data_IF_958072070328
#
_entry.id   IF_958072070328
#
_cell.length_a   1.000
_cell.length_b   1.000
_cell.length_c   1.000
_cell.angle_alpha   90.00
_cell.angle_beta   90.00
_cell.angle_gamma   90.00
#
_symmetry.space_group_name_H-M   'P 1'
#
loop_
_entity.id
_entity.type
_entity.pdbx_description
1 polymer ?
#
# COMPACT_ATOMS: atom_id res chain seq x y z
N UNK A 1 4.48 -19.33 -24.97
CA UNK A 1 3.47 -19.92 -25.43
C UNK A 1 2.52 -19.23 -24.74
N UNK A 2 1.72 -18.29 -25.25
CA UNK A 2 0.62 -17.43 -24.85
C UNK A 2 -0.48 -18.59 -24.43
N UNK A 3 -1.16 -18.69 -22.65
CA UNK A 3 -1.83 -19.37 -22.49
C UNK A 3 -3.23 -18.69 -22.86
N UNK A 4 -4.22 -19.21 -23.73
CA UNK A 4 -5.31 -18.54 -24.28
C UNK A 4 -5.84 -18.95 -22.76
N UNK A 5 -6.52 -17.50 -22.48
CA UNK A 5 -7.00 -17.19 -21.39
C UNK A 5 -8.54 -17.86 -21.50
N UNK A 6 -8.50 -18.52 -20.55
CA UNK A 6 -10.70 -18.61 -20.62
C UNK A 6 -11.30 -17.15 -19.94
N UNK A 7 -12.29 -16.69 -21.18
CA UNK A 7 -12.41 -15.19 -20.48
C UNK A 7 -13.72 -15.47 -19.80
N UNK A 8 -13.18 -14.31 -18.26
CA UNK A 8 -13.91 -14.42 -17.23
C UNK A 8 -15.16 -13.84 -17.55
N UNK A 9 -15.31 -12.64 -18.62
CA UNK A 9 -16.36 -12.11 -18.95
C UNK A 9 -16.85 -12.68 -20.38
N UNK A 10 -17.52 -12.75 -20.23
CA UNK A 10 -18.79 -13.30 -21.80
C UNK A 10 -18.78 -11.70 -22.99
N UNK A 11 -18.28 -11.90 -24.12
CA UNK A 11 -18.50 -11.40 -25.00
C UNK A 11 -19.81 -10.60 -25.13
N UNK A 12 -21.16 -10.94 -24.40
CA UNK A 12 -21.94 -9.95 -23.89
C UNK A 12 -21.95 -9.25 -22.76
N UNK A 13 -20.56 -9.34 -22.17
CA UNK A 13 -20.14 -8.54 -20.82
C UNK A 13 -20.76 -9.06 -19.53
N UNK A 14 -21.45 -10.46 -19.51
CA UNK A 14 -22.11 -10.83 -18.44
C UNK A 14 -20.79 -11.79 -17.78
N UNK A 15 -20.83 -11.57 -16.70
CA UNK A 15 -19.59 -12.39 -15.91
C UNK A 15 -19.30 -14.16 -15.64
N UNK A 16 -18.93 -14.72 -16.27
CA UNK A 16 -19.26 -16.45 -16.19
C UNK A 16 -18.58 -17.25 -15.00
N UNK A 17 -19.80 -18.39 -14.81
CA UNK A 17 -18.70 -19.09 -13.67
C UNK A 17 -17.70 -19.33 -13.58
N UNK A 18 -16.91 -19.31 -12.31
CA UNK A 18 -16.24 -19.87 -12.10
C UNK A 18 -15.87 -20.82 -11.75
N UNK A 19 -15.06 -21.75 -12.53
CA UNK A 19 -14.89 -23.11 -12.83
C UNK A 19 -13.72 -23.93 -12.31
N UNK A 20 -13.58 -24.80 -12.16
CA UNK A 20 -11.80 -25.74 -11.65
C UNK A 20 -10.47 -24.94 -12.33
N UNK A 21 -10.66 -24.75 -13.64
CA UNK A 21 -9.78 -24.04 -14.17
C UNK A 21 -9.47 -22.82 -13.19
N UNK A 22 -10.10 -21.98 -12.80
CA UNK A 22 -9.92 -20.77 -12.00
C UNK A 22 -9.38 -21.25 -10.95
N UNK A 23 -10.19 -21.99 -9.92
CA UNK A 23 -9.75 -22.57 -9.04
C UNK A 23 -8.42 -22.95 -8.45
N UNK A 24 -8.28 -23.61 -9.68
CA UNK A 24 -6.71 -24.40 -9.82
C UNK A 24 -5.45 -23.39 -9.39
N UNK A 25 -5.44 -22.26 -10.19
CA UNK A 25 -4.85 -21.27 -9.91
C UNK A 25 -4.83 -19.70 -9.16
N UNK A 26 -6.41 -20.28 -8.64
CA UNK A 26 -6.29 -18.88 -7.14
C UNK A 26 -5.27 -19.31 -6.46
N UNK A 27 -4.97 -18.17 -5.72
CA UNK A 27 -4.31 -17.95 -4.41
C UNK A 27 -5.21 -17.15 -3.48
N UNK A 28 -4.95 -18.42 -2.22
CA UNK A 28 -5.45 -17.93 -1.24
C UNK A 28 -5.03 -16.62 -0.18
N UNK A 29 -6.16 -15.78 0.01
CA UNK A 29 -5.40 -14.40 0.69
C UNK A 29 -5.49 -13.59 -0.54
N UNK A 30 -5.26 -12.03 0.38
CA UNK A 30 -5.23 -10.68 -0.13
C UNK A 30 -3.18 -10.68 -1.39
N UNK A 31 -3.83 -9.83 -2.61
CA UNK A 31 -3.15 -9.67 -3.04
C UNK A 31 -1.72 -8.78 -2.46
N UNK A 32 -0.59 -9.48 -1.97
CA UNK A 32 0.60 -8.33 -1.31
C UNK A 32 0.59 -6.83 -2.43
N UNK A 33 0.68 -6.00 -1.58
CA UNK A 33 0.81 -5.08 -1.99
C UNK A 33 1.55 -4.13 -2.85
N UNK A 34 1.47 -3.90 -4.04
CA UNK A 34 2.99 -2.72 -4.87
C UNK A 34 4.11 -3.02 -4.21
N UNK A 35 5.48 -3.62 -5.01
CA UNK A 35 6.48 -2.76 -4.13
C UNK A 35 6.61 -1.54 -4.09
N UNK A 36 5.98 -0.53 -5.14
CA UNK A 36 6.05 1.01 -4.69
C UNK A 36 4.95 1.76 -3.94
N UNK A 37 3.61 0.72 -3.45
CA UNK A 37 2.80 1.37 -2.57
C UNK A 37 3.47 0.96 -1.08
N UNK A 38 4.89 0.16 -0.90
CA UNK A 38 4.85 -0.67 0.59
C UNK A 38 5.59 1.14 1.44
N UNK A 39 5.72 0.76 2.68
CA UNK A 39 6.01 2.03 3.46
C UNK A 39 7.99 1.92 3.21
N UNK A 40 8.25 2.44 3.39
CA UNK A 40 10.32 1.83 3.58
C UNK A 40 10.41 2.09 4.70
N UNK A 41 11.22 1.17 5.14
CA UNK A 41 12.21 1.29 7.07
C UNK A 41 12.93 2.42 6.74
N UNK A 42 12.76 3.48 7.86
CA UNK A 42 13.88 4.61 7.55
C UNK A 42 14.21 4.86 9.29
N UNK A 43 15.55 4.62 9.51
CA UNK A 43 15.63 5.10 11.34
C UNK A 43 16.45 6.43 11.44
N UNK A 44 16.01 7.11 12.00
CA UNK A 44 16.18 8.48 12.54
C UNK A 44 16.22 8.77 14.01
N UNK A 45 17.67 9.72 14.47
CA UNK A 45 17.42 9.48 15.97
C UNK A 45 16.49 11.08 16.30
N UNK A 46 15.78 10.69 17.32
CA UNK A 46 14.50 11.79 17.69
C UNK A 46 15.20 12.23 19.09
N UNK A 47 15.16 13.60 19.84
CA UNK A 47 14.98 13.79 20.85
C UNK A 47 14.15 13.35 21.97
N UNK A 48 14.75 12.74 23.24
CA UNK A 48 14.07 11.79 24.21
C UNK A 48 12.53 11.69 24.81
N UNK A 49 11.76 13.20 24.75
CA UNK A 49 10.85 13.97 24.92
C UNK A 49 9.80 13.56 23.75
N UNK A 50 9.83 13.92 22.62
CA UNK A 50 9.48 13.34 21.50
C UNK A 50 9.26 12.32 21.47
N UNK A 51 10.41 11.18 21.75
CA UNK A 51 10.11 9.73 21.89
C UNK A 51 8.58 9.11 22.57
N UNK A 52 8.77 10.31 23.43
CA UNK A 52 7.93 9.60 24.77
C UNK A 52 6.79 10.04 24.39
N UNK A 53 6.49 11.50 23.88
CA UNK A 53 4.98 11.42 23.60
C UNK A 53 4.64 10.80 21.89
N UNK A 54 5.60 10.34 20.78
CA UNK A 54 5.44 9.52 19.80
C UNK A 54 4.75 8.25 20.74
N UNK A 55 5.35 7.81 21.77
CA UNK A 55 5.07 6.36 22.55
C UNK A 55 3.38 6.44 22.80
N UNK A 56 2.74 7.80 23.37
CA UNK A 56 1.60 7.72 23.66
C UNK A 56 0.50 7.96 22.38
N UNK A 57 0.88 8.00 20.98
CA UNK A 57 0.23 7.99 20.16
C UNK A 57 -0.02 6.74 19.62
N UNK A 58 -1.58 6.17 19.46
CA UNK A 58 -1.87 4.78 18.71
C UNK A 58 -1.61 4.75 17.86
N UNK A 59 -1.24 5.81 16.77
CA UNK A 59 -0.37 5.23 15.26
C UNK A 59 0.24 5.98 14.91
N UNK A 60 1.36 5.61 15.01
CA UNK A 60 2.69 6.81 15.38
C UNK A 60 3.37 6.73 13.61
N UNK A 61 3.32 5.57 13.09
CA UNK A 61 3.51 5.51 11.68
C UNK A 61 2.67 6.94 10.89
N UNK A 62 1.62 6.94 11.27
CA UNK A 62 0.36 7.49 10.88
C UNK A 62 0.34 8.70 10.88
N UNK A 63 0.77 9.01 11.97
CA UNK A 63 1.14 10.59 12.61
C UNK A 63 2.42 10.94 11.93
N UNK A 64 3.45 10.67 11.98
CA UNK A 64 4.78 10.89 11.50
C UNK A 64 4.85 11.04 10.05
N UNK A 65 4.34 10.37 9.06
CA UNK A 65 4.18 10.32 7.75
C UNK A 65 3.66 11.59 8.05
N UNK A 66 2.32 12.27 8.33
CA UNK A 66 1.28 13.17 7.96
C UNK A 66 2.24 14.19 8.32
N UNK A 67 2.83 14.73 9.24
CA UNK A 67 3.80 15.60 10.11
C UNK A 67 4.91 16.01 9.12
N UNK A 68 6.10 14.46 8.16
CA UNK A 68 6.80 14.87 7.50
C UNK A 68 6.34 15.76 5.97
N UNK A 69 5.22 14.86 5.93
CA UNK A 69 4.71 15.44 4.39
C UNK A 69 4.46 16.82 4.33
N UNK A 70 3.43 17.28 5.17
CA UNK A 70 3.33 18.51 5.66
C UNK A 70 4.80 19.57 5.76
N UNK A 71 5.53 19.00 6.82
CA UNK A 71 6.96 19.53 6.63
C UNK A 71 7.92 19.79 5.15
N UNK A 72 7.73 18.88 4.56
CA UNK A 72 8.12 18.76 3.05
C UNK A 72 7.26 19.92 2.48
N UNK A 73 5.97 19.98 2.27
CA UNK A 73 5.38 21.24 1.83
C UNK A 73 5.64 22.04 1.88
N UNK A 74 5.84 23.04 3.65
CA UNK A 74 6.24 23.98 3.44
C UNK A 74 7.64 24.03 3.21
N UNK A 75 8.59 23.72 3.38
CA UNK A 75 10.15 23.52 3.07
C UNK A 75 10.20 23.64 1.59
N UNK A 76 9.24 23.03 0.87
CA UNK A 76 9.20 23.93 -0.79
C UNK A 76 8.35 24.95 -1.22
N UNK A 77 7.77 25.44 -0.12
CA UNK A 77 7.10 26.63 -0.53
C UNK A 77 8.11 28.09 -0.42
N UNK A 78 8.96 27.74 0.97
CA UNK A 78 9.45 28.72 1.42
C UNK A 78 10.76 28.94 0.55
N UNK A 79 11.16 27.37 -0.38
CA UNK A 79 12.00 27.91 -1.42
C UNK A 79 11.70 28.58 -2.68
N UNK A 80 10.43 28.90 -3.07
CA UNK A 80 10.32 29.18 -4.61
C UNK A 80 9.99 30.86 -4.49
#
# INVERSE_FOLDING_TARGET
MMMEHDRLIGDDGEVTELGAGFFARAKRGRPAMLPEERKVRVNVMIDADLADRLNAVSNKSAFVNAAIRDAIAKAAADQA
#
